data_IF_640559186160
#
_entry.id   IF_640559186160
#
_cell.length_a   1.000
_cell.length_b   1.000
_cell.length_c   1.000
_cell.angle_alpha   90.00
_cell.angle_beta   90.00
_cell.angle_gamma   90.00
#
_symmetry.space_group_name_H-M   'P 1'
#
loop_
_entity.id
_entity.type
_entity.pdbx_description
1 polymer ?
#
# COMPACT_ATOMS: atom_id res chain seq x y z
N UNK A 1 20.49 -9.26 -15.68
CA UNK A 1 20.64 -8.77 -14.51
C UNK A 1 20.75 -10.22 -13.51
N UNK A 2 21.64 -10.70 -12.44
CA UNK A 2 20.88 -11.36 -11.43
C UNK A 2 20.10 -10.77 -10.86
N UNK A 3 19.33 -12.18 -10.27
CA UNK A 3 17.86 -11.82 -9.13
C UNK A 3 18.47 -11.17 -7.60
N UNK A 4 19.57 -12.25 -7.12
CA UNK A 4 20.07 -12.13 -6.37
C UNK A 4 20.84 -10.31 -6.00
N UNK A 5 22.12 -9.80 -7.17
CA UNK A 5 22.14 -8.72 -7.74
C UNK A 5 21.31 -7.68 -7.24
N UNK A 6 19.73 -8.02 -7.72
CA UNK A 6 19.02 -6.99 -7.36
C UNK A 6 18.66 -6.99 -5.87
N UNK A 7 18.75 -7.71 -5.29
CA UNK A 7 18.20 -7.93 -3.95
C UNK A 7 19.33 -7.11 -2.95
N UNK A 8 20.52 -7.33 -3.40
CA UNK A 8 21.33 -7.31 -2.78
C UNK A 8 21.49 -5.35 -3.32
N UNK A 9 21.49 -4.72 -4.15
CA UNK A 9 21.46 -3.18 -4.86
C UNK A 9 20.26 -2.75 -4.19
N UNK A 10 19.21 -3.33 -3.73
CA UNK A 10 18.14 -3.22 -3.28
C UNK A 10 18.39 -2.65 -1.51
N UNK A 11 19.24 -3.71 -0.94
CA UNK A 11 19.41 -3.72 0.29
C UNK A 11 20.17 -2.82 0.77
N UNK A 12 21.07 -2.71 0.08
CA UNK A 12 22.66 -1.36 -0.05
C UNK A 12 22.00 -0.06 -0.56
N UNK A 13 20.82 0.41 -1.07
CA UNK A 13 20.27 1.70 -1.25
C UNK A 13 19.08 1.62 -0.13
N UNK A 14 18.76 0.97 0.70
CA UNK A 14 17.71 1.64 1.30
C UNK A 14 18.38 1.18 3.11
N UNK A 15 19.60 0.75 2.87
CA UNK A 15 20.70 0.61 4.14
C UNK A 15 20.72 2.26 5.02
N UNK A 16 20.29 2.01 5.98
CA UNK A 16 20.75 3.79 7.07
C UNK A 16 19.38 4.50 6.21
N UNK A 17 18.79 4.18 5.45
CA UNK A 17 17.19 4.78 5.07
C UNK A 17 16.38 4.67 5.53
N UNK A 18 15.69 5.67 6.57
CA UNK A 18 14.19 5.52 7.17
C UNK A 18 12.83 5.81 6.02
N UNK A 19 12.18 5.33 5.96
CA UNK A 19 10.74 5.08 5.22
C UNK A 19 11.04 6.02 3.50
N UNK A 20 12.35 5.72 3.16
CA UNK A 20 12.62 5.44 1.73
C UNK A 20 12.72 4.08 0.66
N UNK A 21 12.35 3.60 1.55
CA UNK A 21 11.73 2.18 0.54
C UNK A 21 11.42 2.34 -0.51
N UNK A 22 9.89 2.92 -0.91
CA UNK A 22 9.40 3.42 -2.14
C UNK A 22 10.56 4.60 -3.03
N UNK A 23 10.82 5.60 -3.04
CA UNK A 23 11.83 6.40 -3.55
C UNK A 23 13.09 5.89 -4.06
N UNK A 24 13.04 4.64 -2.96
CA UNK A 24 14.59 3.77 -3.61
C UNK A 24 14.73 2.89 -4.65
N UNK A 25 13.25 2.10 -4.57
CA UNK A 25 13.07 1.62 -5.72
C UNK A 25 12.76 2.06 -6.91
N UNK A 26 11.79 3.08 -6.92
CA UNK A 26 11.51 3.81 -8.21
C UNK A 26 12.84 4.64 -8.63
N UNK A 27 13.51 5.43 -8.52
CA UNK A 27 14.97 5.97 -8.83
C UNK A 27 15.57 4.74 -9.79
N UNK A 28 15.67 3.71 -8.65
CA UNK A 28 17.02 2.67 -9.42
C UNK A 28 15.90 1.82 -10.57
N UNK A 29 14.46 2.02 -10.60
CA UNK A 29 13.79 1.50 -11.93
C UNK A 29 13.76 2.42 -12.90
N UNK A 30 13.50 3.23 -12.53
CA UNK A 30 14.05 4.56 -13.46
C UNK A 30 15.06 4.67 -14.33
N UNK A 31 16.27 4.00 -13.08
CA UNK A 31 17.36 4.47 -14.42
C UNK A 31 17.71 3.12 -14.94
N UNK A 32 17.46 2.19 -14.68
CA UNK A 32 17.26 0.88 -15.24
C UNK A 32 16.32 1.28 -16.61
N UNK A 33 15.58 1.64 -16.54
CA UNK A 33 14.22 1.97 -17.41
C UNK A 33 14.19 3.09 -18.64
N UNK A 34 15.57 4.07 -18.44
CA UNK A 34 16.10 5.00 -18.50
C UNK A 34 15.14 6.01 -18.25
N UNK A 35 14.67 6.50 -17.79
CA UNK A 35 13.07 7.09 -17.48
C UNK A 35 13.52 8.18 -16.34
N UNK A 36 12.54 9.04 -16.22
CA UNK A 36 13.07 10.36 -15.06
C UNK A 36 12.58 10.33 -14.03
N UNK A 37 12.71 10.83 -12.50
CA UNK A 37 12.03 10.47 -11.18
C UNK A 37 11.83 12.13 -10.87
N UNK A 38 11.21 12.77 -10.27
CA UNK A 38 10.97 13.72 -9.52
C UNK A 38 10.44 13.49 -7.81
N UNK A 39 11.62 14.15 -7.58
CA UNK A 39 11.20 13.79 -5.92
C UNK A 39 10.27 15.24 -5.02
N UNK A 40 9.20 15.12 -4.53
CA UNK A 40 8.54 15.77 -4.30
C UNK A 40 8.24 15.81 -2.42
N UNK A 41 8.76 16.83 -2.06
CA UNK A 41 8.84 16.47 0.08
C UNK A 41 9.59 18.50 0.35
N UNK A 42 9.86 18.42 1.13
CA UNK A 42 10.36 19.64 2.02
C UNK A 42 11.92 19.22 1.56
N UNK A 43 12.25 20.31 2.22
CA UNK A 43 13.60 19.79 2.70
C UNK A 43 14.89 19.02 3.24
N UNK A 44 15.56 18.78 3.63
CA UNK A 44 16.03 17.71 4.26
C UNK A 44 15.67 15.93 4.63
N UNK A 45 15.19 16.26 3.51
CA UNK A 45 14.04 14.82 3.60
C UNK A 45 15.29 14.03 2.62
N UNK A 46 16.73 14.20 2.20
CA UNK A 46 17.60 12.94 1.76
C UNK A 46 17.10 13.30 0.42
N UNK A 47 17.20 14.22 -0.14
CA UNK A 47 16.50 14.02 -1.80
C UNK A 47 17.69 13.78 -2.86
N UNK A 48 18.66 14.55 -2.51
CA UNK A 48 19.74 14.77 -2.69
C UNK A 48 21.03 13.34 -2.52
N UNK A 49 20.84 13.12 -1.10
CA UNK A 49 21.67 11.67 -0.61
C UNK A 49 21.01 10.31 -1.88
N UNK A 50 19.58 9.96 -1.95
CA UNK A 50 19.34 9.15 -2.61
C UNK A 50 19.62 9.38 -4.19
N UNK A 51 19.49 10.34 -4.87
CA UNK A 51 20.88 10.39 -6.12
C UNK A 51 21.68 9.81 -6.39
N UNK A 52 22.60 10.60 -5.07
CA UNK A 52 23.76 9.99 -4.60
C UNK A 52 23.77 8.46 -4.82
N UNK A 53 23.51 7.86 -3.70
CA UNK A 53 23.20 6.46 -3.84
C UNK A 53 23.20 5.78 -5.21
N UNK A 54 21.65 6.22 -5.53
CA UNK A 54 21.76 5.52 -7.28
C UNK A 54 22.92 5.55 -8.01
N UNK A 55 23.59 6.63 -7.85
CA UNK A 55 25.20 6.71 -8.49
C UNK A 55 26.19 5.70 -8.31
N UNK A 56 26.09 5.57 -7.35
CA UNK A 56 27.07 4.11 -6.56
C UNK A 56 27.00 3.03 -6.84
N UNK A 57 25.54 2.94 -7.07
CA UNK A 57 25.15 1.19 -7.83
C UNK A 57 25.30 1.33 -9.22
N UNK A 58 25.86 1.76 -10.06
CA UNK A 58 26.25 2.01 -11.59
C UNK A 58 27.82 1.91 -11.36
N UNK A 59 28.46 1.31 -12.39
CA UNK A 59 29.99 1.17 -12.47
C UNK A 59 30.32 2.21 -13.57
N UNK A 60 31.36 3.14 -13.71
CA UNK A 60 31.47 3.65 -14.34
C UNK A 60 30.69 5.01 -14.99
N UNK A 61 30.16 5.14 -14.31
CA UNK A 61 29.10 6.15 -14.36
C UNK A 61 29.74 7.58 -13.71
N UNK A 62 28.94 8.93 -14.40
CA UNK A 62 29.53 9.88 -14.17
C UNK A 62 27.56 11.15 -13.12
N UNK A 63 28.40 11.39 -12.12
CA UNK A 63 27.83 12.34 -11.37
C UNK A 63 27.31 13.55 -11.61
N UNK A 64 26.43 13.76 -11.91
CA UNK A 64 26.08 15.75 -11.88
C UNK A 64 25.15 16.25 -10.97
N UNK A 65 25.35 17.48 -9.98
CA UNK A 65 23.97 17.70 -9.19
C UNK A 65 24.20 19.35 -9.16
N UNK A 66 23.28 19.94 -9.62
CA UNK A 66 22.89 21.18 -9.00
C UNK A 66 21.83 21.53 -8.35
N UNK A 67 22.03 22.87 -7.92
CA UNK A 67 20.43 23.71 -7.27
C UNK A 67 20.33 24.93 -8.19
N UNK A 68 19.22 24.63 -8.97
CA UNK A 68 18.48 25.73 -9.51
C UNK A 68 17.80 26.91 -9.24
N UNK A 69 18.17 28.11 -9.69
CA UNK A 69 17.47 29.80 -9.27
C UNK A 69 17.24 29.76 -10.51
N UNK A 70 16.02 31.22 -10.26
CA UNK A 70 15.62 31.92 -11.33
C UNK A 70 17.03 32.79 -11.84
N UNK A 71 18.13 32.57 -11.08
CA UNK A 71 19.43 33.14 -11.67
C UNK A 71 19.97 32.17 -12.25
N UNK A 72 19.85 31.13 -12.01
CA UNK A 72 21.06 30.36 -12.71
C UNK A 72 21.01 30.27 -14.23
N UNK A 73 22.74 30.07 -14.58
CA UNK A 73 22.43 30.20 -16.46
C UNK A 73 23.02 28.80 -16.80
N UNK A 74 23.08 28.90 -18.25
CA UNK A 74 23.40 27.72 -18.89
C UNK A 74 24.28 27.24 -18.99
N UNK A 75 25.16 27.85 -18.79
CA UNK A 75 26.86 27.55 -18.31
C UNK A 75 27.12 26.95 -17.05
N UNK A 76 26.43 26.94 -16.20
CA UNK A 76 26.03 26.29 -15.32
C UNK A 76 26.26 24.66 -14.49
N UNK A 77 25.03 24.41 -16.12
CA UNK A 77 24.67 22.89 -16.18
C UNK A 77 25.14 22.37 -17.57
N UNK A 78 25.39 23.03 -18.73
CA UNK A 78 25.74 22.54 -19.85
C UNK A 78 27.32 23.16 -19.81
N UNK A 79 28.22 23.57 -19.41
CA UNK A 79 29.63 24.12 -19.35
C UNK A 79 29.42 25.38 -20.08
N UNK A 80 31.03 26.01 -19.99
CA UNK A 80 31.48 27.45 -20.72
C UNK A 80 31.33 27.41 -21.86
N UNK A 81 31.31 28.29 -23.11
CA UNK A 81 31.46 28.32 -24.09
C UNK A 81 32.94 28.09 -24.23
N UNK A 82 33.80 27.38 -25.08
CA UNK A 82 34.92 26.97 -26.03
C UNK A 82 35.65 28.44 -26.56
N UNK A 83 36.39 28.99 -25.55
CA UNK A 83 37.57 30.34 -26.42
C UNK A 83 37.46 29.85 -27.69
N UNK A 84 38.69 28.63 -27.61
CA UNK A 84 39.40 28.00 -28.97
C UNK A 84 38.44 27.75 -30.00
N UNK A 85 37.17 27.52 -29.94
CA UNK A 85 36.48 27.40 -30.37
C UNK A 85 35.91 28.62 -31.14
N UNK A 86 35.59 29.66 -30.34
CA UNK A 86 34.92 30.66 -30.42
C UNK A 86 36.18 31.45 -31.56
N UNK A 87 36.89 31.24 -31.24
CA UNK A 87 38.81 32.05 -32.23
C UNK A 87 38.31 31.25 -33.53
N UNK A 88 37.45 30.23 -33.37
CA UNK A 88 37.32 29.73 -34.85
C UNK A 88 35.86 29.35 -35.90
N UNK A 89 34.98 30.41 -35.29
CA UNK A 89 34.11 30.42 -35.63
C UNK A 89 32.87 29.65 -34.95
N UNK A 90 32.88 28.59 -34.08
CA UNK A 90 32.61 27.63 -33.65
C UNK A 90 31.78 27.77 -32.91
N UNK A 91 30.86 28.15 -32.25
CA UNK A 91 29.61 27.72 -31.18
C UNK A 91 29.92 26.17 -30.34
N UNK A 92 31.15 26.04 -29.84
CA UNK A 92 31.03 24.90 -28.60
C UNK A 92 30.54 24.99 -27.29
N UNK A 93 30.25 24.61 -26.43
CA UNK A 93 30.53 24.13 -25.11
C UNK A 93 31.46 23.33 -24.22
N UNK A 94 31.88 23.76 -23.26
CA UNK A 94 33.28 22.76 -22.78
C UNK A 94 31.83 21.93 -22.25
N UNK A 95 31.73 20.20 -22.10
CA UNK A 95 30.77 19.49 -21.95
C UNK A 95 31.34 18.77 -20.68
N UNK A 96 32.54 18.51 -21.11
CA UNK A 96 32.93 17.41 -20.08
C UNK A 96 33.05 17.65 -18.40
N UNK A 97 32.45 16.94 -17.43
CA UNK A 97 32.35 17.63 -16.35
C UNK A 97 30.76 18.10 -15.76
N UNK A 98 29.67 17.88 -16.45
CA UNK A 98 28.41 18.83 -16.84
C UNK A 98 27.72 17.93 -17.14
N UNK A 99 25.70 18.39 -17.02
CA UNK A 99 24.75 17.72 -17.67
C UNK A 99 25.22 17.06 -18.46
N UNK A 100 25.49 17.05 -19.67
CA UNK A 100 25.45 16.64 -21.08
C UNK A 100 26.35 15.65 -21.42
N UNK A 101 27.23 15.17 -20.11
CA UNK A 101 27.92 14.49 -20.31
C UNK A 101 28.00 13.41 -18.86
N UNK A 102 27.10 13.66 -18.15
CA UNK A 102 26.64 12.79 -16.81
C UNK A 102 25.54 11.49 -17.33
N UNK A 103 25.55 10.43 -16.34
CA UNK A 103 24.95 9.24 -16.42
C UNK A 103 23.52 9.82 -15.47
N UNK A 104 23.90 9.78 -14.18
CA UNK A 104 22.96 10.36 -13.65
C UNK A 104 22.87 11.98 -12.94
N UNK A 105 22.36 12.34 -13.18
CA UNK A 105 22.11 13.84 -12.71
C UNK A 105 20.76 14.46 -11.89
N UNK A 106 21.08 14.97 -10.64
CA UNK A 106 20.41 15.38 -9.75
C UNK A 106 19.77 17.10 -9.85
N UNK A 107 18.79 17.47 -10.15
CA UNK A 107 19.06 19.01 -10.07
C UNK A 107 17.76 19.10 -9.09
N UNK A 108 18.36 20.12 -8.12
CA UNK A 108 17.32 20.76 -6.63
C UNK A 108 16.43 21.82 -7.64
N UNK A 109 15.53 22.05 -6.71
CA UNK A 109 14.62 23.12 -7.33
C UNK A 109 14.29 23.46 -8.40
N UNK A 110 13.92 22.19 -9.28
CA UNK A 110 13.77 22.29 -10.72
C UNK A 110 12.95 23.12 -11.20
N UNK A 111 12.04 23.25 -10.92
CA UNK A 111 10.87 24.47 -11.44
C UNK A 111 11.06 25.83 -11.63
N UNK A 112 12.43 26.19 -10.29
CA UNK A 112 12.92 27.43 -10.23
C UNK A 112 13.79 27.85 -11.34
N UNK A 113 14.07 27.19 -12.36
CA UNK A 113 15.35 27.46 -13.18
C UNK A 113 14.64 28.51 -14.22
N UNK A 114 15.25 29.15 -15.18
CA UNK A 114 14.40 30.24 -16.24
C UNK A 114 14.27 29.18 -17.44
N UNK A 115 13.44 29.67 -17.93
CA UNK A 115 12.89 29.37 -19.32
C UNK A 115 13.98 28.61 -20.49
N UNK A 116 15.03 29.52 -20.04
CA UNK A 116 16.11 29.03 -21.53
C UNK A 116 16.91 27.75 -20.71
N UNK A 117 16.63 27.34 -19.32
CA UNK A 117 17.06 26.07 -19.01
C UNK A 117 16.49 25.18 -19.18
N UNK A 118 15.12 25.67 -18.73
CA UNK A 118 13.63 24.63 -18.99
C UNK A 118 14.26 24.00 -20.48
N UNK A 119 13.93 24.91 -21.51
CA UNK A 119 13.94 24.64 -22.70
C UNK A 119 14.56 23.81 -23.14
N UNK A 120 16.18 23.99 -22.59
CA UNK A 120 17.28 22.88 -23.48
C UNK A 120 17.22 21.93 -22.35
N UNK A 121 16.63 21.71 -21.06
CA UNK A 121 16.56 20.35 -20.47
C UNK A 121 15.32 19.41 -20.89
N UNK A 122 14.29 20.26 -21.72
CA UNK A 122 13.21 19.27 -22.58
C UNK A 122 13.86 18.14 -23.84
N UNK A 123 14.45 19.06 -23.96
CA UNK A 123 15.40 18.66 -25.21
C UNK A 123 16.47 17.35 -24.99
N UNK A 124 16.71 17.79 -23.90
CA UNK A 124 18.02 16.86 -23.00
C UNK A 124 17.04 15.30 -23.01
N UNK A 125 16.31 15.82 -21.79
CA UNK A 125 15.16 14.96 -20.95
C UNK A 125 14.54 13.83 -22.20
N UNK A 126 13.97 14.34 -23.28
CA UNK A 126 13.35 13.76 -24.40
C UNK A 126 13.93 12.87 -25.48
N UNK A 127 14.93 13.90 -25.94
CA UNK A 127 15.81 13.04 -27.15
C UNK A 127 16.95 12.06 -26.90
N UNK A 128 17.57 12.63 -25.19
CA UNK A 128 18.96 12.11 -25.30
C UNK A 128 20.48 12.90 -26.12
N UNK A 129 19.84 13.80 -26.14
CA UNK A 129 20.71 14.86 -27.01
C UNK A 129 20.83 16.05 -26.47
N UNK A 130 21.98 16.64 -26.83
CA UNK A 130 21.98 17.94 -26.83
C UNK A 130 23.18 18.85 -27.46
N UNK A 131 22.29 20.07 -27.94
CA UNK A 131 22.96 20.24 -28.95
C UNK A 131 24.18 21.57 -28.40
N UNK A 132 24.87 21.58 -29.27
CA UNK A 132 26.57 21.82 -28.95
C UNK A 132 27.09 23.03 -29.70
N UNK A 133 26.15 23.56 -30.76
CA UNK A 133 25.82 24.84 -31.92
C UNK A 133 26.44 24.34 -32.92
N UNK A 134 27.46 23.48 -33.18
CA UNK A 134 28.18 22.85 -34.89
C UNK A 134 27.39 21.67 -34.69
N UNK A 135 26.82 21.03 -33.88
CA UNK A 135 26.08 19.55 -33.93
C UNK A 135 25.40 19.09 -33.43
N UNK A 136 24.55 18.10 -32.85
CA UNK A 136 23.77 17.41 -31.86
C UNK A 136 24.48 16.62 -31.24
N UNK A 137 25.51 16.13 -30.28
CA UNK A 137 25.85 14.99 -29.29
C UNK A 137 24.42 14.32 -28.41
N UNK A 138 25.05 12.93 -28.35
CA UNK A 138 23.95 12.16 -27.82
C UNK A 138 24.56 12.01 -26.50
N UNK A 139 23.61 12.63 -24.96
CA UNK A 139 24.06 12.29 -24.22
C UNK A 139 23.75 10.68 -23.19
N UNK A 140 24.98 10.07 -22.31
CA UNK A 140 25.28 9.11 -21.77
C UNK A 140 24.23 8.86 -20.72
N UNK A 141 22.74 10.11 -20.45
CA UNK A 141 21.77 9.95 -19.11
C UNK A 141 20.97 8.58 -19.26
N UNK A 142 21.25 8.06 -17.95
CA UNK A 142 20.68 7.10 -17.59
C UNK A 142 19.14 7.70 -16.84
N UNK A 143 19.36 8.30 -15.85
CA UNK A 143 18.25 9.24 -15.50
C UNK A 143 18.34 10.12 -14.52
N UNK A 144 17.46 11.73 -14.78
CA UNK A 144 17.46 12.68 -14.28
C UNK A 144 16.69 12.26 -13.23
N UNK A 145 17.11 13.15 -11.82
CA UNK A 145 16.36 12.91 -10.85
C UNK A 145 16.39 14.31 -10.23
N UNK A 146 15.06 14.61 -10.66
CA UNK A 146 14.50 16.27 -10.32
C UNK A 146 13.75 16.23 -8.74
N UNK A 147 14.61 17.41 -8.29
CA UNK A 147 13.93 17.71 -7.03
C UNK A 147 12.89 18.85 -6.52
N UNK A 148 11.94 18.87 -6.09
CA UNK A 148 11.07 20.35 -5.59
C UNK A 148 10.23 19.93 -4.27
N UNK A 149 10.03 20.82 -3.75
CA UNK A 149 9.03 21.05 -2.85
C UNK A 149 7.59 21.24 -2.89
N UNK A 150 7.20 21.33 -3.79
CA UNK A 150 6.29 21.14 -4.43
C UNK A 150 5.63 20.91 -5.94
N UNK A 151 4.58 20.87 -6.40
CA UNK A 151 4.13 20.51 -7.54
C UNK A 151 3.43 22.03 -8.13
N UNK A 152 4.20 22.14 -9.63
CA UNK A 152 4.27 23.61 -10.22
C UNK A 152 2.47 23.83 -10.33
N UNK A 153 2.51 24.90 -10.01
CA UNK A 153 0.98 25.59 -10.41
C UNK A 153 1.02 26.17 -11.66
N UNK A 154 1.68 26.54 -12.10
CA UNK A 154 2.11 27.19 -13.47
C UNK A 154 1.95 26.12 -14.31
N UNK A 155 0.88 26.40 -14.90
CA UNK A 155 0.73 25.88 -16.79
C UNK A 155 1.92 25.61 -17.65
N UNK A 156 2.62 26.67 -18.01
CA UNK A 156 3.62 26.72 -18.84
C UNK A 156 4.88 25.88 -18.02
N UNK A 157 4.90 25.82 -16.90
CA UNK A 157 5.56 24.23 -16.24
C UNK A 157 5.22 22.88 -16.16
N UNK A 158 3.97 22.62 -16.86
CA UNK A 158 3.30 21.08 -16.99
C UNK A 158 4.11 20.75 -18.06
N UNK A 159 4.26 21.30 -19.16
CA UNK A 159 4.96 20.46 -20.33
C UNK A 159 6.35 19.61 -19.52
N UNK A 160 6.70 20.22 -18.69
CA UNK A 160 8.62 19.76 -18.29
C UNK A 160 8.46 18.84 -17.30
N UNK A 161 6.95 19.26 -16.43
CA UNK A 161 6.58 18.12 -14.99
C UNK A 161 6.17 16.71 -15.70
N UNK A 162 5.68 16.88 -16.86
CA UNK A 162 5.24 15.78 -17.65
C UNK A 162 6.21 14.55 -18.54
N UNK A 163 7.44 15.45 -18.32
CA UNK A 163 9.18 14.71 -18.49
C UNK A 163 9.31 13.78 -17.86
N UNK A 164 8.79 13.95 -16.51
CA UNK A 164 8.90 12.80 -15.14
C UNK A 164 8.17 11.74 -14.74
N UNK A 165 8.20 10.79 -15.78
CA UNK A 165 7.37 9.59 -15.57
C UNK A 165 6.85 9.05 -14.25
N UNK A 166 8.02 9.28 -13.12
CA UNK A 166 7.62 8.67 -11.96
C UNK A 166 7.72 10.27 -10.99
N UNK A 167 6.97 9.96 -9.93
CA UNK A 167 6.58 11.38 -9.30
C UNK A 167 6.40 11.02 -7.65
N UNK A 168 7.38 11.06 -7.30
CA UNK A 168 7.37 10.39 -5.42
C UNK A 168 7.56 11.50 -4.55
N UNK A 169 6.02 11.57 -3.56
CA UNK A 169 6.33 12.14 -2.75
C UNK A 169 7.55 11.61 -1.73
N UNK A 170 8.06 12.52 -0.47
CA UNK A 170 9.12 12.08 0.03
C UNK A 170 8.67 13.02 1.52
N UNK A 171 7.80 12.45 2.16
CA UNK A 171 7.81 12.97 3.36
C UNK A 171 8.68 12.68 4.50
N UNK A 172 8.79 13.88 5.40
CA UNK A 172 9.55 14.03 6.84
C UNK A 172 9.56 12.28 7.41
N UNK A 173 10.64 12.03 8.07
CA UNK A 173 10.43 10.64 8.96
C UNK A 173 9.35 10.50 10.37
N UNK A 174 8.40 9.61 9.88
CA UNK A 174 6.90 10.09 11.02
C UNK A 174 7.47 9.51 12.20
N UNK A 175 6.40 10.20 13.31
CA UNK A 175 6.78 9.83 14.89
C UNK A 175 7.57 8.55 15.35
N UNK A 176 6.65 7.36 14.81
CA UNK A 176 6.99 5.97 15.16
C UNK A 176 8.72 5.90 14.58
N UNK A 177 8.85 6.10 13.50
CA UNK A 177 10.75 6.05 13.46
C UNK A 177 12.00 7.34 13.82
N UNK A 178 11.52 8.22 14.14
CA UNK A 178 11.98 9.47 15.04
C UNK A 178 13.12 8.84 15.80
N UNK A 179 12.83 8.39 16.58
CA UNK A 179 13.95 7.55 17.71
C UNK A 179 14.72 6.87 17.17
N UNK A 180 14.75 6.16 15.97
CA UNK A 180 15.46 5.21 14.92
C UNK A 180 16.56 6.32 13.95
N UNK A 181 15.63 7.45 13.31
CA UNK A 181 16.94 8.16 13.30
C UNK A 181 17.72 8.99 13.96
N UNK A 182 17.44 9.13 15.24
CA UNK A 182 18.66 10.08 16.05
C UNK A 182 19.70 8.88 16.13
N UNK A 183 19.53 7.51 15.83
CA UNK A 183 20.35 6.35 16.25
C UNK A 183 21.07 5.83 14.96
N UNK A 184 20.68 7.07 13.57
CA UNK A 184 21.90 6.45 12.43
C UNK A 184 22.84 7.13 12.70
N UNK A 185 23.45 6.07 12.21
CA UNK A 185 25.40 6.36 11.87
C UNK A 185 25.30 7.41 11.32
N UNK A 186 26.58 8.68 11.22
CA UNK A 186 26.83 9.81 10.56
C UNK A 186 27.21 9.66 9.17
N UNK A 187 27.79 8.10 9.55
CA UNK A 187 28.65 8.16 7.96
C UNK A 187 27.75 7.17 6.89
N UNK A 188 27.67 6.83 6.07
CA UNK A 188 26.35 6.16 5.15
C UNK A 188 27.82 5.18 4.69
N UNK A 189 27.30 3.28 5.33
CA UNK A 189 27.83 2.47 4.47
C UNK A 189 27.63 2.88 3.08
N UNK A 190 28.73 2.03 2.31
CA UNK A 190 28.70 2.13 1.01
C UNK A 190 28.76 0.75 0.51
N UNK A 191 27.36 0.65 -0.20
CA UNK A 191 27.08 -1.21 -0.19
C UNK A 191 28.10 -0.95 -1.89
N UNK A 192 28.48 -2.56 -1.64
CA UNK A 192 29.22 -3.12 -3.26
C UNK A 192 28.24 -3.70 -4.25
N UNK A 193 27.10 -3.97 -4.51
CA UNK A 193 26.60 -4.48 -5.78
C UNK A 193 26.57 -2.89 -6.54
N UNK A 194 26.59 -3.38 -8.10
CA UNK A 194 27.26 -2.86 -8.71
C UNK A 194 26.83 -3.04 -10.27
N UNK A 195 26.39 -2.05 -10.92
CA UNK A 195 25.46 -2.59 -12.28
C UNK A 195 25.86 -1.99 -13.52
N UNK A 196 26.94 -3.02 -13.82
CA UNK A 196 27.56 -2.71 -15.47
C UNK A 196 26.63 -2.43 -16.56
N UNK A 197 27.13 -1.05 -17.49
CA UNK A 197 26.43 -1.15 -18.95
C UNK A 197 26.01 -2.17 -19.61
N UNK A 198 26.86 -2.90 -19.81
CA UNK A 198 26.53 -4.15 -20.32
C UNK A 198 25.52 -5.10 -19.48
N UNK A 199 25.40 -4.72 -18.38
CA UNK A 199 23.93 -5.42 -17.70
C UNK A 199 22.53 -4.85 -18.08
N UNK A 200 22.97 -3.45 -17.92
CA UNK A 200 21.65 -2.53 -18.38
C UNK A 200 21.49 -2.49 -19.55
N UNK A 201 21.87 -2.84 -20.63
CA UNK A 201 22.00 -3.23 -22.11
C UNK A 201 21.47 -4.56 -22.41
N UNK A 202 21.63 -5.53 -21.60
CA UNK A 202 21.38 -7.01 -21.78
C UNK A 202 19.54 -6.65 -21.01
N UNK A 203 19.53 -6.69 -20.07
CA UNK A 203 17.87 -5.98 -19.30
C UNK A 203 17.36 -5.44 -20.31
N UNK A 204 17.68 -3.78 -20.79
CA UNK A 204 16.85 -3.46 -21.54
C UNK A 204 16.23 -4.22 -22.76
N UNK A 205 17.19 -5.10 -23.35
CA UNK A 205 16.53 -6.11 -24.93
C UNK A 205 16.17 -7.12 -24.21
N UNK A 206 15.98 -7.65 -23.03
CA UNK A 206 15.17 -9.07 -22.46
C UNK A 206 14.11 -8.32 -22.05
N UNK A 207 13.72 -7.02 -21.98
CA UNK A 207 12.74 -6.21 -21.47
C UNK A 207 11.56 -6.41 -22.70
N UNK A 208 12.23 -6.47 -23.85
CA UNK A 208 11.49 -5.98 -25.42
C UNK A 208 10.48 -7.57 -25.05
N UNK A 209 10.91 -8.46 -25.04
CA UNK A 209 10.33 -9.67 -25.00
C UNK A 209 8.94 -10.20 -23.90
N UNK A 210 9.16 -9.52 -23.09
CA UNK A 210 8.14 -9.38 -21.87
C UNK A 210 6.80 -8.94 -22.36
N UNK A 211 5.84 -9.87 -22.03
CA UNK A 211 4.55 -9.87 -22.56
C UNK A 211 3.99 -9.07 -21.46
N UNK A 212 2.43 -8.88 -21.65
CA UNK A 212 1.39 -8.28 -20.96
C UNK A 212 0.13 -9.01 -21.40
N UNK A 213 -0.03 -9.99 -20.12
CA UNK A 213 -0.74 -10.84 -20.26
C UNK A 213 -2.24 -9.74 -19.72
N UNK A 214 -3.27 -10.80 -20.50
CA UNK A 214 -5.14 -10.33 -20.64
C UNK A 214 -5.42 -10.34 -18.75
N UNK A 215 -5.08 -10.68 -17.79
CA UNK A 215 -5.28 -10.17 -16.57
C UNK A 215 -5.20 -8.76 -16.38
N UNK A 216 -3.53 -8.62 -16.43
CA UNK A 216 -2.70 -7.05 -16.25
C UNK A 216 -3.40 -6.26 -17.09
N UNK A 217 -3.58 -6.46 -18.33
CA UNK A 217 -4.51 -5.41 -19.17
C UNK A 217 -5.92 -5.06 -18.55
N UNK A 218 -6.50 -5.96 -18.32
CA UNK A 218 -7.78 -5.51 -17.63
C UNK A 218 -7.69 -4.78 -16.18
N UNK A 219 -6.48 -4.66 -15.21
CA UNK A 219 -6.19 -4.21 -14.61
C UNK A 219 -5.74 -2.91 -14.94
N UNK A 220 -5.18 -2.62 -15.74
CA UNK A 220 -4.70 -1.12 -16.48
C UNK A 220 -6.21 -0.86 -17.03
N UNK A 221 -7.13 -1.37 -17.73
CA UNK A 221 -8.28 -0.82 -18.29
C UNK A 221 -8.65 0.30 -16.71
N UNK A 222 -9.09 -1.11 -15.95
CA UNK A 222 -9.73 -0.57 -14.84
C UNK A 222 -9.35 0.80 -13.55
N UNK A 223 -7.61 0.77 -13.74
CA UNK A 223 -7.02 1.63 -13.46
C UNK A 223 -7.50 2.82 -14.21
N UNK A 224 -7.08 3.23 -15.78
CA UNK A 224 -7.70 4.16 -16.58
C UNK A 224 -9.41 4.50 -15.94
N UNK A 225 -9.76 3.67 -15.93
CA UNK A 225 -11.42 4.06 -15.42
C UNK A 225 -11.58 4.68 -14.20
N UNK A 226 -10.95 4.56 -13.17
CA UNK A 226 -10.50 5.21 -11.91
C UNK A 226 -9.96 6.47 -12.12
N UNK A 227 -8.94 6.67 -12.81
CA UNK A 227 -8.28 7.75 -13.44
C UNK A 227 -9.82 8.92 -14.08
N UNK A 228 -10.28 8.19 -15.20
CA UNK A 228 -11.33 9.21 -15.91
C UNK A 228 -12.25 9.31 -14.41
N UNK A 229 -12.32 8.54 -13.31
CA UNK A 229 -13.48 9.34 -12.93
C UNK A 229 -13.26 10.10 -11.85
N UNK A 230 -11.39 10.48 -11.19
CA UNK A 230 -10.77 11.34 -10.48
C UNK A 230 -10.59 12.33 -10.81
N UNK A 231 -11.17 12.71 -12.28
CA UNK A 231 -10.35 14.09 -13.51
C UNK A 231 -8.71 13.72 -13.00
N UNK A 232 -7.82 12.73 -13.25
CA UNK A 232 -6.77 12.41 -13.67
C UNK A 232 -6.39 12.34 -14.89
N UNK A 233 -5.99 13.07 -15.78
CA UNK A 233 -5.78 13.05 -17.29
C UNK A 233 -4.40 12.61 -17.48
N UNK A 234 -4.44 11.31 -17.80
CA UNK A 234 -2.93 10.71 -18.02
C UNK A 234 -3.24 10.23 -20.06
N UNK A 235 -2.09 10.84 -20.51
CA UNK A 235 -1.69 11.11 -21.99
C UNK A 235 -1.51 9.53 -22.27
N UNK A 236 -1.57 9.16 -23.57
CA UNK A 236 -1.53 8.27 -24.51
C UNK A 236 -0.03 7.84 -24.13
N UNK A 237 1.09 8.46 -24.50
CA UNK A 237 2.86 8.26 -24.19
C UNK A 237 2.85 7.86 -22.69
N UNK A 238 2.24 8.41 -21.76
CA UNK A 238 2.50 8.23 -20.57
C UNK A 238 2.03 6.30 -20.22
N UNK A 239 0.84 6.53 -20.91
CA UNK A 239 0.38 4.72 -20.76
C UNK A 239 1.76 3.76 -21.16
N UNK A 240 1.93 4.56 -22.49
CA UNK A 240 3.25 3.66 -23.40
C UNK A 240 4.52 3.26 -22.60
N UNK A 241 5.04 4.60 -22.33
CA UNK A 241 6.28 4.40 -20.90
C UNK A 241 5.97 3.64 -19.85
N UNK A 242 4.78 3.66 -19.15
CA UNK A 242 4.20 2.68 -18.28
C UNK A 242 4.81 1.48 -18.37
N UNK A 243 4.49 1.03 -19.79
CA UNK A 243 4.27 -0.19 -19.99
C UNK A 243 5.74 -0.87 -20.16
N UNK A 244 6.45 -0.01 -21.04
CA UNK A 244 8.07 -0.04 -21.09
C UNK A 244 8.51 -0.64 -19.31
N UNK A 245 8.31 0.83 -18.36
CA UNK A 245 8.53 0.56 -17.58
C UNK A 245 8.17 -1.04 -16.48
N UNK A 246 7.16 -1.96 -16.85
CA UNK A 246 6.47 -2.22 -16.30
C UNK A 246 7.65 -4.08 -16.44
N UNK A 247 7.63 -3.54 -17.85
CA UNK A 247 8.16 -5.07 -18.75
C UNK A 247 9.88 -4.90 -18.40
N UNK A 248 10.56 -3.59 -17.93
CA UNK A 248 11.82 -3.88 -17.66
C UNK A 248 12.21 -4.16 -16.26
N UNK A 249 11.25 -3.63 -15.48
CA UNK A 249 10.49 -4.29 -13.92
C UNK A 249 10.25 -6.32 -13.90
N UNK A 250 9.60 -6.28 -14.58
CA UNK A 250 9.27 -7.85 -15.09
C UNK A 250 10.52 -8.82 -15.57
N UNK A 251 11.47 -7.93 -16.63
CA UNK A 251 12.83 -8.55 -17.13
C UNK A 251 13.85 -8.79 -15.90
N UNK A 252 13.48 -7.58 -14.86
CA UNK A 252 15.13 -7.55 -14.18
C UNK A 252 14.52 -8.80 -12.80
N UNK A 253 13.74 -9.27 -12.87
CA UNK A 253 13.57 -10.49 -12.35
C UNK A 253 13.68 -11.70 -12.68
N UNK A 254 13.75 -11.95 -13.92
CA UNK A 254 13.63 -13.35 -14.99
C UNK A 254 12.88 -13.81 -15.25
N UNK A 255 11.41 -12.81 -15.53
CA UNK A 255 10.30 -13.20 -15.61
C UNK A 255 9.98 -12.53 -17.09
N UNK A 256 8.57 -14.01 -17.69
CA UNK A 256 8.23 -13.21 -19.47
C UNK A 256 6.93 -12.96 -19.57
N UNK A 257 6.76 -11.82 -18.75
CA UNK A 257 5.28 -11.50 -18.51
C UNK A 257 5.13 -10.19 -17.14
N UNK A 258 4.33 -9.64 -17.19
CA UNK A 258 4.12 -8.83 -16.18
C UNK A 258 3.36 -9.07 -15.27
N UNK A 259 3.54 -9.41 -13.94
CA UNK A 259 2.42 -9.64 -12.88
C UNK A 259 1.60 -8.27 -12.41
N UNK A 260 0.66 -8.89 -11.93
CA UNK A 260 -0.32 -8.05 -11.08
C UNK A 260 0.44 -7.29 -10.21
N UNK A 261 1.03 -7.78 -9.14
CA UNK A 261 2.45 -7.29 -8.26
C UNK A 261 3.04 -6.07 -8.83
N UNK A 262 3.27 -6.13 -10.11
CA UNK A 262 4.47 -5.21 -10.90
C UNK A 262 3.41 -4.15 -10.78
N UNK A 263 2.07 -3.73 -11.05
CA UNK A 263 1.71 -2.54 -10.84
C UNK A 263 1.83 -1.57 -9.50
N UNK A 264 2.50 -2.09 -8.30
CA UNK A 264 2.60 -1.20 -7.38
C UNK A 264 3.24 0.24 -7.25
N UNK A 265 3.89 0.24 -8.64
CA UNK A 265 4.42 1.88 -9.17
C UNK A 265 3.43 2.60 -9.75
N UNK A 266 2.05 2.12 -9.96
CA UNK A 266 1.06 2.96 -10.90
C UNK A 266 0.67 4.21 -10.57
N UNK A 267 0.65 4.29 -8.92
CA UNK A 267 0.19 5.20 -8.14
C UNK A 267 1.45 6.73 -8.55
N UNK A 268 2.61 6.40 -9.01
CA UNK A 268 4.11 7.48 -9.23
C UNK A 268 3.81 7.62 -10.40
N UNK A 269 3.63 7.20 -10.83
CA UNK A 269 3.27 7.38 -12.81
C UNK A 269 1.80 7.97 -12.90
N UNK A 270 0.99 7.54 -12.70
CA UNK A 270 -0.51 8.20 -12.87
C UNK A 270 -0.88 9.49 -11.96
N UNK A 271 -0.78 9.22 -11.04
CA UNK A 271 -1.10 10.61 -10.25
C UNK A 271 -0.52 11.88 -10.62
N UNK A 272 -1.45 12.99 -10.46
CA UNK A 272 -1.00 14.14 -11.20
C UNK A 272 -0.53 15.15 -10.05
N UNK A 273 -1.67 15.03 -8.76
CA UNK A 273 -1.51 15.62 -7.61
C UNK A 273 -1.18 14.54 -6.49
N UNK A 274 -0.43 15.31 -5.57
CA UNK A 274 0.01 14.42 -4.52
C UNK A 274 -1.38 13.65 -3.76
N UNK A 275 -1.68 14.65 -3.42
CA UNK A 275 -3.33 13.54 -3.21
C UNK A 275 -3.78 12.45 -3.82
N UNK A 276 -4.04 12.18 -4.91
CA UNK A 276 -3.91 11.33 -5.78
C UNK A 276 -3.10 10.08 -5.98
N UNK A 277 -1.86 10.32 -5.38
CA UNK A 277 -1.05 9.45 -5.48
C UNK A 277 -1.51 8.17 -3.60
N UNK A 278 -1.97 8.92 -2.86
CA UNK A 278 -2.45 8.43 -1.41
C UNK A 278 -3.89 7.34 -2.36
N UNK A 279 -4.74 7.75 -3.13
CA UNK A 279 -5.95 7.28 -3.41
C UNK A 279 -5.63 6.09 -4.47
N UNK A 280 -4.89 6.40 -5.41
CA UNK A 280 -4.37 5.32 -5.77
C UNK A 280 -3.56 4.05 -5.43
N UNK A 281 -2.84 4.03 -4.64
CA UNK A 281 -1.96 3.31 -3.62
C UNK A 281 -3.55 2.45 -2.56
N UNK A 282 -4.25 3.36 -2.22
CA UNK A 282 -5.65 2.56 -1.76
C UNK A 282 -6.26 1.70 -2.85
N UNK A 283 -5.98 2.13 -3.81
CA UNK A 283 -7.18 1.35 -4.99
C UNK A 283 -6.40 0.26 -5.42
N UNK A 284 -4.74 0.03 -5.27
CA UNK A 284 -3.82 -0.56 -5.53
C UNK A 284 -4.13 -1.84 -4.60
N UNK A 285 -3.93 -1.09 -2.89
CA UNK A 285 -4.51 -1.99 -1.98
C UNK A 285 -5.45 -3.29 -1.85
N UNK A 286 -6.46 -2.63 -2.37
CA UNK A 286 -7.98 -3.20 -2.64
C UNK A 286 -8.06 -4.31 -3.78
N UNK A 287 -7.68 -3.62 -5.11
CA UNK A 287 -7.63 -3.92 -6.45
C UNK A 287 -6.96 -5.43 -6.65
N UNK A 288 -5.37 -4.93 -6.17
CA UNK A 288 -4.32 -6.15 -6.83
C UNK A 288 -3.95 -7.10 -5.42
N UNK A 289 -3.67 -6.23 -4.29
CA UNK A 289 -3.56 -6.90 -3.03
C UNK A 289 -4.45 -7.49 -1.97
N UNK A 290 -5.97 -7.33 -2.49
CA UNK A 290 -6.93 -7.90 -1.95
C UNK A 290 -6.99 -7.78 -0.13
N UNK A 291 -6.31 -6.50 0.20
CA UNK A 291 -6.14 -5.96 1.51
C UNK A 291 -7.08 -4.73 1.72
N UNK A 292 -8.58 -4.82 1.34
CA UNK A 292 -9.63 -3.98 2.22
C UNK A 292 -10.32 -4.51 3.50
N UNK A 293 -10.77 -3.85 3.93
CA UNK A 293 -11.06 -4.59 5.41
C UNK A 293 -12.00 -5.42 5.31
N UNK A 294 -12.44 -6.18 5.39
CA UNK A 294 -13.63 -7.68 5.54
C UNK A 294 -15.15 -6.39 5.95
N UNK A 295 -15.93 -7.02 5.10
CA UNK A 295 -17.26 -6.27 5.41
C UNK A 295 -18.05 -7.61 6.34
N UNK A 296 -18.18 -7.36 7.47
CA UNK A 296 -18.52 -8.38 8.71
C UNK A 296 -19.77 -7.52 9.71
N UNK A 297 -20.25 -6.39 8.73
CA UNK A 297 -21.55 -5.97 9.44
C UNK A 297 -22.50 -6.63 10.04
N UNK A 298 -22.97 -7.70 8.72
CA UNK A 298 -24.17 -8.55 8.55
C UNK A 298 -24.08 -9.79 10.13
N UNK A 299 -22.78 -10.22 10.17
CA UNK A 299 -22.50 -10.63 11.70
C UNK A 299 -22.10 -10.00 12.48
N UNK A 300 -21.69 -9.13 13.27
CA UNK A 300 -21.83 -8.54 14.07
C UNK A 300 -23.48 -8.19 14.04
N UNK A 301 -23.83 -7.54 13.51
CA UNK A 301 -25.60 -7.53 13.74
C UNK A 301 -26.52 -8.86 14.16
N UNK A 302 -25.94 -9.76 13.53
CA UNK A 302 -26.50 -11.31 13.88
C UNK A 302 -25.92 -11.57 15.13
N UNK A 303 -24.93 -11.18 15.58
CA UNK A 303 -24.23 -11.59 16.78
C UNK A 303 -25.13 -10.94 17.79
N UNK A 304 -25.33 -9.93 17.74
CA UNK A 304 -26.35 -8.99 18.32
C UNK A 304 -27.15 -9.35 19.09
N UNK A 305 -28.29 -9.57 17.81
CA UNK A 305 -29.41 -9.82 17.69
C UNK A 305 -29.74 -11.04 18.66
N UNK A 306 -28.83 -12.48 18.54
CA UNK A 306 -28.61 -13.61 19.24
C UNK A 306 -28.16 -13.13 20.64
N UNK A 307 -27.42 -12.38 21.18
CA UNK A 307 -27.05 -11.97 22.41
C UNK A 307 -28.39 -11.40 23.30
N UNK A 308 -28.69 -10.37 22.54
CA UNK A 308 -29.87 -9.37 23.11
C UNK A 308 -31.35 -10.98 23.11
N UNK A 309 -31.34 -11.70 22.24
CA UNK A 309 -32.49 -13.10 22.52
C UNK A 309 -32.02 -13.77 23.50
N UNK A 310 -30.76 -14.45 23.72
CA UNK A 310 -30.37 -15.19 24.66
C UNK A 310 -30.54 -14.17 26.05
N UNK A 311 -30.27 -13.06 26.65
CA UNK A 311 -30.15 -11.84 27.64
C UNK A 311 -31.74 -12.56 27.96
N UNK A 312 -32.61 -12.01 26.89
CA UNK A 312 -34.02 -12.03 26.95
C UNK A 312 -34.59 -13.28 27.81
N UNK A 313 -34.03 -14.72 27.25
CA UNK A 313 -34.64 -15.81 27.40
C UNK A 313 -33.91 -16.38 28.53
N UNK A 314 -32.66 -16.02 29.11
CA UNK A 314 -32.07 -16.53 30.10
C UNK A 314 -32.46 -15.51 31.05
N UNK A 315 -33.31 -14.62 31.62
CA UNK A 315 -33.92 -13.74 32.16
C UNK A 315 -35.55 -13.57 32.58
N UNK A 316 -35.54 -14.62 31.33
CA UNK A 316 -37.41 -14.78 31.53
C UNK A 316 -38.00 -15.84 32.30
N UNK A 317 -38.26 -14.82 33.72
CA UNK A 317 -39.34 -15.92 34.57
C UNK A 317 -40.81 -16.50 34.32
N UNK A 318 -40.63 -17.68 34.75
CA UNK A 318 -42.12 -18.24 34.65
C UNK A 318 -43.11 -17.11 35.02
N UNK A 319 -43.94 -17.52 34.08
CA UNK A 319 -45.31 -16.74 34.08
C UNK A 319 -46.37 -16.67 35.58
N UNK A 320 -46.43 -15.25 35.61
CA UNK A 320 -47.28 -14.27 36.69
C UNK A 320 -47.95 -16.09 37.87
N UNK A 321 -48.48 -16.86 37.10
CA UNK A 321 -49.63 -17.89 37.87
C UNK A 321 -48.71 -18.96 38.73
N UNK A 322 -47.78 -18.86 38.11
CA UNK A 322 -46.69 -20.18 39.10
C UNK A 322 -45.29 -19.93 39.95
N UNK A 323 -45.20 -18.66 39.68
CA UNK A 323 -43.82 -18.35 39.89
C UNK A 323 -44.27 -17.25 41.52
N UNK A 324 -45.13 -16.89 41.39
CA UNK A 324 -45.83 -15.64 42.50
C UNK A 324 -46.49 -16.46 43.70
N UNK A 325 -47.02 -17.27 43.04
CA UNK A 325 -47.70 -18.53 44.29
C UNK A 325 -46.55 -19.07 45.38
N UNK A 326 -45.44 -19.50 44.32
CA UNK A 326 -44.52 -20.30 44.78
C UNK A 326 -43.32 -19.48 45.70
N UNK A 327 -43.39 -18.21 45.51
CA UNK A 327 -42.69 -17.61 46.40
C UNK A 327 -43.33 -16.67 47.48
N UNK A 328 -44.72 -16.69 47.03
CA UNK A 328 -45.82 -15.85 48.48
C UNK A 328 -45.79 -17.20 49.29
N UNK A 329 -45.72 -18.62 48.91
CA UNK A 329 -46.19 -19.55 50.17
C UNK A 329 -44.74 -19.68 50.52
N UNK A 330 -43.59 -19.57 49.82
CA UNK A 330 -41.90 -20.06 50.62
C UNK A 330 -42.14 -18.82 51.64
N UNK A 331 -42.44 -17.23 51.59
CA UNK A 331 -42.42 -16.59 52.48
C UNK A 331 -43.61 -17.01 53.73
N UNK A 332 -44.76 -17.28 53.40
CA UNK A 332 -45.78 -17.22 54.39
C UNK A 332 -45.20 -18.22 55.12
N UNK A 333 -44.59 -19.26 54.64
CA UNK A 333 -44.24 -20.40 55.71
C UNK A 333 -42.76 -20.30 56.49
N UNK A 334 -41.73 -19.03 55.95
CA UNK A 334 -40.44 -18.78 56.69
C UNK A 334 -41.20 -18.42 58.07
N UNK A 335 -40.49 -18.29 59.36
CA UNK A 335 -40.87 -17.39 60.44
C UNK A 335 -39.70 -16.44 60.46
N UNK A 336 -40.14 -14.94 60.88
CA UNK A 336 -39.75 -13.93 60.97
C UNK A 336 -38.22 -13.98 61.22
N UNK A 337 -37.24 -14.21 60.70
CA UNK A 337 -36.00 -14.13 61.71
C UNK A 337 -34.75 -15.32 61.52
N UNK A 338 -35.14 -16.41 60.43
CA UNK A 338 -34.66 -17.23 60.55
C UNK A 338 -33.54 -17.24 59.00
N UNK A 339 -32.15 -17.51 58.75
CA UNK A 339 -31.31 -17.06 57.30
C UNK A 339 -32.03 -18.14 57.04
N UNK A 340 -32.75 -19.65 57.28
CA UNK A 340 -33.12 -20.50 56.53
C UNK A 340 -34.27 -19.39 55.71
N UNK A 341 -34.95 -18.55 55.97
CA UNK A 341 -36.15 -17.96 54.72
C UNK A 341 -35.61 -17.26 53.93
N UNK A 342 -34.33 -16.45 53.73
CA UNK A 342 -33.24 -16.34 52.31
C UNK A 342 -32.79 -17.36 51.72
N UNK A 343 -32.53 -18.28 52.35
CA UNK A 343 -31.94 -19.30 51.32
C UNK A 343 -33.74 -20.36 50.48
N UNK A 344 -33.90 -20.69 51.10
CA UNK A 344 -35.43 -20.76 50.45
C UNK A 344 -36.31 -20.26 49.41
N UNK A 345 -36.22 -18.66 50.00
CA UNK A 345 -36.76 -17.78 48.57
C UNK A 345 -35.66 -17.67 47.52
N UNK A 346 -34.56 -17.62 47.78
CA UNK A 346 -33.29 -17.55 46.88
C UNK A 346 -33.78 -19.17 45.33
N UNK A 347 -33.94 -20.31 46.25
CA UNK A 347 -34.21 -21.47 45.91
C UNK A 347 -35.55 -21.59 44.91
N UNK A 348 -36.77 -20.87 45.49
CA UNK A 348 -37.78 -20.96 44.96
C UNK A 348 -37.66 -19.31 44.14
N UNK A 349 -37.19 -19.09 43.94
CA UNK A 349 -36.64 -17.70 42.78
C UNK A 349 -35.83 -17.85 41.54
N UNK A 350 -34.82 -19.21 41.63
CA UNK A 350 -34.22 -19.80 41.24
C UNK A 350 -34.88 -20.90 40.27
N UNK A 351 -35.96 -21.79 40.56
CA UNK A 351 -37.26 -22.52 40.42
C UNK A 351 -37.83 -21.50 39.48
N UNK A 352 -38.59 -20.21 39.58
CA UNK A 352 -39.24 -19.64 38.84
C UNK A 352 -38.76 -19.52 37.28
N UNK A 353 -37.74 -19.47 37.22
CA UNK A 353 -36.60 -19.16 35.89
C UNK A 353 -37.81 -20.11 34.55
N UNK A 354 -38.51 -19.15 33.82
CA UNK A 354 -38.29 -19.88 32.74
C UNK A 354 -37.62 -21.15 32.28
N UNK A 355 -38.46 -22.34 32.01
CA UNK A 355 -38.22 -23.29 31.36
C UNK A 355 -38.33 -23.57 29.87
N UNK A 356 -37.83 -23.81 29.34
CA UNK A 356 -38.00 -24.36 27.59
C UNK A 356 -38.00 -25.56 27.05
N UNK A 357 -38.66 -25.89 25.88
CA UNK A 357 -38.72 -27.72 25.50
C UNK A 357 -37.74 -27.78 25.03
N UNK A 358 -37.32 -28.83 24.78
CA UNK A 358 -36.03 -29.05 23.80
C UNK A 358 -36.04 -28.95 22.96
N UNK A 359 -37.37 -29.47 22.07
CA UNK A 359 -36.96 -28.56 20.42
C UNK A 359 -36.83 -27.16 20.57
N UNK A 360 -37.69 -26.20 21.55
CA UNK A 360 -36.42 -24.67 21.49
C UNK A 360 -35.00 -24.64 21.91
N UNK A 361 -34.66 -25.00 22.69
CA UNK A 361 -33.06 -25.05 22.50
C UNK A 361 -32.51 -25.60 21.39
N UNK A 362 -33.10 -26.88 20.93
CA UNK A 362 -32.00 -26.63 19.65
C UNK A 362 -32.89 -26.44 18.58
N UNK A 363 -33.32 -25.57 18.21
CA UNK A 363 -33.73 -24.98 17.51
C UNK A 363 -33.32 -23.73 17.55
N UNK A 364 -32.56 -23.12 18.72
CA UNK A 364 -32.16 -21.72 19.29
C UNK A 364 -30.64 -22.19 18.42
N UNK A 365 -30.06 -23.34 18.68
CA UNK A 365 -29.08 -23.77 18.67
C UNK A 365 -28.55 -24.08 17.56
N UNK A 366 -29.69 -23.97 16.48
CA UNK A 366 -29.42 -24.99 15.38
C UNK A 366 -29.25 -23.54 14.57
N UNK A 367 -29.84 -22.05 14.43
CA UNK A 367 -29.81 -20.85 14.24
C UNK A 367 -28.70 -19.97 14.68
N UNK A 368 -28.08 -20.46 15.52
CA UNK A 368 -26.58 -19.84 15.60
C UNK A 368 -25.63 -20.68 14.89
N UNK A 369 -26.00 -22.29 14.91
CA UNK A 369 -24.47 -22.75 14.21
C UNK A 369 -25.00 -22.09 12.54
N UNK A 370 -26.26 -22.08 12.30
CA UNK A 370 -25.67 -21.89 10.67
C UNK A 370 -25.14 -20.37 10.61
N UNK A 371 -25.43 -20.04 11.35
CA UNK A 371 -24.57 -18.04 11.04
C UNK A 371 -23.02 -18.76 11.25
N UNK A 372 -22.61 -19.48 12.68
CA UNK A 372 -21.64 -19.43 13.03
C UNK A 372 -21.02 -20.59 11.79
N UNK A 373 -21.62 -21.55 11.22
CA UNK A 373 -20.88 -22.14 9.65
C UNK A 373 -20.69 -20.96 8.50
N UNK A 374 -21.40 -20.24 8.54
CA UNK A 374 -20.91 -18.97 7.41
C UNK A 374 -19.98 -18.15 7.92
N UNK A 375 -19.74 -17.69 9.45
CA UNK A 375 -19.01 -17.05 9.85
C UNK A 375 -17.79 -17.70 9.60
N UNK A 376 -17.42 -19.30 9.97
CA UNK A 376 -16.66 -19.96 9.67
C UNK A 376 -16.10 -20.05 8.39
N UNK A 377 -16.88 -19.80 7.46
CA UNK A 377 -16.44 -20.16 5.99
C UNK A 377 -16.06 -18.95 5.49
N UNK A 378 -16.40 -17.93 5.61
CA UNK A 378 -15.61 -16.65 5.85
C UNK A 378 -14.36 -16.24 6.12
N UNK A 379 -13.86 -16.78 7.40
CA UNK A 379 -12.59 -16.74 8.14
C UNK A 379 -11.70 -17.68 7.20
N UNK A 380 -11.94 -18.79 6.86
CA UNK A 380 -11.21 -19.65 6.23
C UNK A 380 -10.97 -19.11 4.76
N UNK A 381 -11.80 -18.60 4.06
CA UNK A 381 -11.89 -17.92 2.63
C UNK A 381 -10.91 -16.60 2.73
N UNK A 382 -10.70 -15.70 3.83
CA UNK A 382 -10.03 -14.59 4.66
C UNK A 382 -8.77 -14.90 4.78
N UNK A 383 -8.57 -16.21 5.37
CA UNK A 383 -7.00 -16.75 5.69
C UNK A 383 -6.14 -17.43 4.42
N UNK A 384 -6.91 -18.28 3.30
CA UNK A 384 -6.60 -18.86 2.06
C UNK A 384 -6.21 -17.55 1.36
N UNK A 385 -7.12 -16.69 1.35
CA UNK A 385 -6.63 -15.22 0.22
C UNK A 385 -5.34 -14.70 0.63
N UNK A 386 -5.14 -14.18 2.24
CA UNK A 386 -4.19 -13.80 3.00
C UNK A 386 -2.57 -14.27 2.86
N UNK A 387 -3.00 -15.78 3.11
CA UNK A 387 -1.83 -16.56 2.68
C UNK A 387 -1.48 -16.36 1.46
N UNK A 388 -2.13 -16.37 0.07
CA UNK A 388 -1.65 -16.74 -1.04
C UNK A 388 -1.22 -14.90 -1.94
N UNK A 389 -2.01 -14.11 -1.35
CA UNK A 389 -1.59 -12.93 -1.55
C UNK A 389 -0.46 -12.26 -0.88
N UNK A 390 0.23 -12.65 0.25
CA UNK A 390 1.43 -12.82 1.27
C UNK A 390 2.26 -13.50 0.32
N UNK A 391 2.14 -14.83 0.03
CA UNK A 391 3.58 -15.72 -0.40
C UNK A 391 3.79 -15.04 -2.24
N UNK A 392 2.59 -14.68 -2.47
CA UNK A 392 3.30 -13.90 -3.82
C UNK A 392 4.04 -12.52 -3.59
N UNK A 393 3.48 -11.70 -2.94
CA UNK A 393 4.14 -10.19 -2.66
C UNK A 393 5.60 -10.26 -2.08
N UNK A 394 5.44 -11.45 -1.11
CA UNK A 394 6.56 -11.61 -0.42
C UNK A 394 7.67 -12.45 -1.45
N UNK A 395 7.66 -12.78 -2.49
CA UNK A 395 8.23 -13.43 -3.95
C UNK A 395 8.82 -12.35 -4.22
N UNK A 396 8.11 -11.15 -4.46
CA UNK A 396 8.19 -9.87 -5.59
C UNK A 396 9.28 -8.84 -5.06
N UNK A 397 10.86 -9.23 -5.61
CA UNK A 397 11.92 -8.11 -4.98
C UNK A 397 11.44 -6.19 -5.18
N UNK A 398 10.55 -6.38 -6.07
CA UNK A 398 10.56 -5.11 -6.13
C UNK A 398 9.24 -4.16 -4.86
N UNK A 399 8.86 -5.03 -4.44
CA UNK A 399 7.31 -4.59 -3.63
C UNK A 399 8.28 -4.13 -2.33
N UNK A 400 7.79 -3.02 -1.88
CA UNK A 400 8.38 -2.18 -0.81
C UNK A 400 8.46 -3.19 0.26
N UNK A 401 9.27 -3.19 1.45
CA UNK A 401 8.46 -3.37 2.96
C UNK A 401 7.19 -2.73 3.46
N UNK A 402 7.78 -1.69 3.48
CA UNK A 402 6.67 -0.56 3.83
C UNK A 402 5.40 -1.58 3.16
N UNK A 403 5.15 -1.65 2.08
CA UNK A 403 3.62 -2.16 1.49
C UNK A 403 3.67 -3.07 2.21
N UNK A 404 4.26 -4.46 1.73
CA UNK A 404 4.08 -5.66 2.74
C UNK A 404 3.74 -5.75 3.85
N UNK A 405 4.45 -4.87 4.91
CA UNK A 405 3.54 -4.58 6.17
C UNK A 405 2.27 -4.28 6.14
N UNK A 406 1.76 -3.24 5.39
CA UNK A 406 0.74 -2.57 5.58
C UNK A 406 -0.44 -3.88 5.05
N UNK A 407 0.00 -4.62 3.87
CA UNK A 407 -0.92 -5.24 3.71
C UNK A 407 -0.93 -6.64 4.61
N UNK A 408 0.20 -7.38 5.09
CA UNK A 408 0.37 -8.28 6.44
C UNK A 408 -0.55 -7.77 7.52
N UNK A 409 -0.51 -6.46 7.59
CA UNK A 409 -1.28 -5.36 8.86
C UNK A 409 -3.00 -5.87 8.98
N UNK A 410 -3.39 -5.34 7.75
CA UNK A 410 -4.91 -5.32 6.96
C UNK A 410 -5.52 -6.88 7.14
N UNK A 411 -4.81 -8.18 6.70
CA UNK A 411 -5.14 -9.10 6.26
C UNK A 411 -5.22 -9.83 7.85
N UNK A 412 -3.88 -9.35 9.10
CA UNK A 412 -3.83 -9.70 10.17
C UNK A 412 -5.30 -9.07 10.69
N UNK A 413 -5.62 -7.88 10.72
CA UNK A 413 -6.91 -7.69 11.57
C UNK A 413 -8.24 -7.93 10.96
N UNK A 414 -8.33 -8.39 9.27
CA UNK A 414 -9.29 -8.63 9.40
C UNK A 414 -9.59 -10.45 9.65
N UNK A 415 -8.48 -11.10 9.94
CA UNK A 415 -8.50 -12.40 10.07
C UNK A 415 -8.79 -12.74 11.28
N UNK A 416 -8.40 -11.31 12.66
CA UNK A 416 -8.95 -11.04 14.07
C UNK A 416 -10.04 -10.87 14.88
N UNK A 417 -10.53 -9.86 13.65
CA UNK A 417 -12.00 -8.91 13.77
C UNK A 417 -13.00 -10.72 13.22
N UNK A 418 -12.84 -11.35 12.28
CA UNK A 418 -13.79 -12.56 12.05
C UNK A 418 -13.64 -13.57 12.92
N UNK A 419 -12.46 -13.93 13.34
CA UNK A 419 -12.18 -14.74 14.81
C UNK A 419 -12.70 -14.62 15.88
N UNK A 420 -12.62 -13.07 16.31
CA UNK A 420 -13.20 -12.61 17.41
C UNK A 420 -15.32 -13.10 17.49
N UNK A 421 -15.32 -13.02 16.26
CA UNK A 421 -16.75 -12.75 15.88
C UNK A 421 -17.18 -14.35 16.09
N UNK A 422 -16.77 -15.65 15.34
CA UNK A 422 -16.75 -16.54 15.32
C UNK A 422 -16.76 -17.29 16.58
N UNK A 423 -15.98 -16.63 17.74
CA UNK A 423 -15.46 -17.05 19.12
C UNK A 423 -16.87 -16.52 19.77
N UNK A 424 -17.12 -15.43 19.45
CA UNK A 424 -18.48 -14.98 20.20
C UNK A 424 -19.73 -15.95 19.84
N UNK A 425 -19.88 -15.99 18.05
CA UNK A 425 -20.99 -16.79 18.24
C UNK A 425 -20.83 -18.36 18.95
N UNK A 426 -19.73 -18.73 19.07
CA UNK A 426 -19.75 -19.98 19.85
C UNK A 426 -20.04 -20.23 21.44
N UNK A 427 -20.04 -19.13 22.09
CA UNK A 427 -20.40 -18.73 23.24
C UNK A 427 -21.57 -18.64 23.18
N UNK A 428 -22.42 -17.72 22.57
CA UNK A 428 -23.79 -17.63 21.95
C UNK A 428 -24.47 -19.35 21.88
N UNK A 429 -23.91 -20.01 20.73
CA UNK A 429 -24.65 -21.33 21.32
C UNK A 429 -24.09 -22.04 22.25
N UNK A 430 -23.13 -22.22 23.12
CA UNK A 430 -23.33 -22.83 24.36
C UNK A 430 -24.19 -22.09 25.84
N UNK A 431 -24.28 -20.55 25.23
CA UNK A 431 -25.23 -20.54 26.03
C UNK A 431 -26.96 -20.43 25.92
N UNK A 432 -27.44 -20.45 24.78
CA UNK A 432 -28.52 -21.49 24.57
C UNK A 432 -28.67 -22.85 24.91
N UNK A 433 -27.54 -23.70 24.42
CA UNK A 433 -27.31 -24.74 25.00
C UNK A 433 -27.19 -24.83 26.39
N UNK A 434 -27.52 -24.33 27.18
CA UNK A 434 -27.18 -23.89 28.66
C UNK A 434 -28.86 -23.72 29.37
N UNK A 435 -29.50 -23.23 28.32
CA UNK A 435 -31.13 -22.85 28.56
C UNK A 435 -31.63 -23.76 29.32
N UNK A 436 -32.41 -23.68 30.81
CA UNK A 436 -33.02 -24.46 31.51
C UNK A 436 -33.92 -25.41 30.70
N UNK A 437 -34.27 -26.05 30.46
CA UNK A 437 -35.29 -27.45 29.59
C UNK A 437 -36.21 -27.91 30.55
N UNK A 438 -37.35 -28.34 30.47
CA UNK A 438 -37.96 -29.26 31.34
C UNK A 438 -38.84 -30.31 30.39
N UNK A 439 -38.90 -31.54 30.17
CA UNK A 439 -39.15 -32.41 29.44
C UNK A 439 -41.15 -32.38 29.04
N UNK A 440 -41.87 -31.60 30.60
CA UNK A 440 -43.13 -30.96 30.51
C UNK A 440 -43.55 -29.71 29.51
N UNK A 441 -42.61 -29.28 29.02
CA UNK A 441 -42.81 -28.02 28.66
C UNK A 441 -43.97 -28.85 27.26
N UNK A 442 -44.49 -27.53 26.60
CA UNK A 442 -45.31 -27.79 25.44
C UNK A 442 -44.24 -27.81 24.30
N UNK A 443 -44.25 -28.36 23.02
CA UNK A 443 -43.08 -28.41 22.25
C UNK A 443 -43.22 -27.58 21.24
N UNK A 444 -42.91 -26.53 21.26
CA UNK A 444 -43.15 -25.14 20.36
C UNK A 444 -41.88 -25.02 20.12
N UNK A 445 -41.61 -24.88 18.66
CA UNK A 445 -40.55 -24.13 18.12
C UNK A 445 -40.59 -22.49 18.30
N UNK A 446 -39.91 -21.66 18.53
CA UNK A 446 -39.32 -20.82 18.97
C UNK A 446 -39.39 -20.01 17.20
N UNK A 447 -39.73 -18.66 17.24
CA UNK A 447 -40.06 -17.77 16.15
C UNK A 447 -38.26 -17.65 15.96
N UNK A 448 -37.95 -17.46 14.33
CA UNK A 448 -36.77 -17.37 14.09
C UNK A 448 -36.16 -15.65 14.69
N UNK A 449 -34.87 -15.73 15.02
CA UNK A 449 -34.15 -14.48 15.25
C UNK A 449 -34.38 -13.59 14.50
N UNK A 450 -34.78 -12.15 14.58
CA UNK A 450 -35.28 -11.45 13.35
C UNK A 450 -33.42 -10.71 13.22
N UNK A 451 -32.64 -11.15 12.41
CA UNK A 451 -31.55 -10.40 11.98
C UNK A 451 -31.87 -9.26 11.31
N UNK A 452 -31.39 -7.93 11.55
CA UNK A 452 -31.93 -7.10 11.09
C UNK A 452 -30.96 -6.78 9.07
N UNK A 453 -31.90 -6.66 8.45
CA UNK A 453 -31.00 -6.62 6.93
C UNK A 453 -29.71 -5.48 6.89
#
# INVERSE_FOLDING_TARGET
MDAQLLRDTLADLDHDLLERDVPVRLLLLAALAGEHVLLIGPPGTAKSELARRLQRSFTDTRYFERLLTRFSVPEELFGPLSLKALEQDRYERLVEGFLPSAHIAFLDEVFKANSAILNALLTLLNEREFDNGSGRIRVPLLSVVGASNEVPDDEALHAFYDRFLLRVPVAPVNDASFRALLALPMEASIGTARISQLMLAGLRMSSQSVTLGEPVAGLLTQARAWCASHHCAVSDRRWRKLVGLLKVQAASRHVHAVAAWDLWLLPFVLAQQTAQTGELVQWFMETVAHAAPVDVSWLTRAAEAFEKQLEIESRAQATHDEGAGKVALARAISAPGSGAADGMVRIVAQGAQRRYCQLHVDTRVAQVFEVLRRAQTALDAALASALEALGEARGHAWLPPSWLARIDAVHRANGQTTAALVTRLQQLRQGFAALPVDQRAVNIAPAPVALAA
#
